data_IF_052445425253
#
_entry.id   IF_052445425253
#
_cell.length_a   1.000
_cell.length_b   1.000
_cell.length_c   1.000
_cell.angle_alpha   90.00
_cell.angle_beta   90.00
_cell.angle_gamma   90.00
#
_symmetry.space_group_name_H-M   'P 1'
#
loop_
_entity.id
_entity.type
_entity.pdbx_description
1 polymer ?
#
# COMPACT_ATOMS: atom_id res chain seq x y z
N UNK A 1 -19.96 50.30 -3.51
CA UNK A 1 -21.14 49.21 -3.37
C UNK A 1 -21.30 48.57 -4.57
N UNK A 2 -21.19 47.62 -4.84
CA UNK A 2 -22.25 46.91 -6.11
C UNK A 2 -22.44 45.87 -5.18
N UNK A 3 -24.08 45.38 -4.84
CA UNK A 3 -24.55 45.13 -4.74
C UNK A 3 -24.84 43.35 -5.39
N UNK A 4 -24.70 42.61 -5.15
CA UNK A 4 -25.02 41.71 -6.74
C UNK A 4 -26.38 41.50 -6.52
N UNK A 5 -27.24 42.02 -7.68
CA UNK A 5 -28.30 42.82 -8.34
C UNK A 5 -28.55 40.98 -8.75
N UNK A 6 -29.09 40.50 -7.63
CA UNK A 6 -29.97 39.10 -8.05
C UNK A 6 -31.32 39.90 -8.49
N UNK A 7 -31.55 39.09 -9.99
CA UNK A 7 -32.94 39.77 -10.73
C UNK A 7 -33.89 39.29 -9.50
N UNK A 8 -35.00 40.16 -9.86
CA UNK A 8 -35.80 39.92 -9.59
C UNK A 8 -37.45 39.83 -10.24
N UNK A 9 -37.15 39.09 -11.53
CA UNK A 9 -38.16 39.06 -12.08
C UNK A 9 -39.53 38.91 -11.49
N UNK A 10 -41.22 38.99 -12.01
CA UNK A 10 -42.11 38.53 -11.97
C UNK A 10 -42.06 36.45 -11.95
N UNK A 11 -42.77 35.88 -11.46
CA UNK A 11 -43.34 34.83 -11.84
C UNK A 11 -43.74 34.04 -12.76
N UNK A 12 -44.70 35.34 -13.77
CA UNK A 12 -45.17 35.37 -14.94
C UNK A 12 -44.01 35.00 -15.95
N UNK A 13 -42.98 35.46 -16.06
CA UNK A 13 -41.82 35.29 -17.09
C UNK A 13 -40.98 33.88 -16.68
N UNK A 14 -41.45 32.73 -15.74
CA UNK A 14 -40.57 31.40 -15.45
C UNK A 14 -40.76 30.79 -16.30
N UNK A 15 -41.33 30.68 -17.23
CA UNK A 15 -41.63 29.98 -18.44
C UNK A 15 -40.19 30.37 -19.47
N UNK A 16 -39.99 31.47 -19.51
CA UNK A 16 -38.65 32.64 -19.99
C UNK A 16 -37.33 32.21 -19.53
N UNK A 17 -37.50 32.74 -18.50
CA UNK A 17 -36.56 32.35 -17.38
C UNK A 17 -35.89 31.02 -17.33
N UNK A 18 -36.66 29.84 -17.34
CA UNK A 18 -36.44 28.57 -17.21
C UNK A 18 -35.63 27.89 -18.63
N UNK A 19 -35.53 28.76 -19.88
CA UNK A 19 -34.53 28.79 -20.95
C UNK A 19 -33.63 29.70 -20.73
N UNK A 20 -33.45 30.31 -19.72
CA UNK A 20 -32.04 31.18 -20.30
C UNK A 20 -30.92 31.13 -18.95
N UNK A 21 -29.43 31.10 -19.25
CA UNK A 21 -28.43 30.76 -18.05
C UNK A 21 -28.99 31.74 -17.02
N UNK A 22 -28.22 31.79 -16.15
CA UNK A 22 -27.97 32.81 -15.28
C UNK A 22 -27.42 34.07 -15.48
N UNK A 23 -26.40 33.94 -16.15
CA UNK A 23 -25.53 35.17 -16.44
C UNK A 23 -26.53 36.04 -17.58
N UNK A 24 -27.28 35.18 -18.18
CA UNK A 24 -28.48 35.62 -19.18
C UNK A 24 -29.24 36.97 -18.29
N UNK A 25 -30.13 36.10 -17.40
CA UNK A 25 -31.13 37.16 -16.59
C UNK A 25 -30.29 37.84 -16.11
N UNK A 26 -29.06 38.20 -15.62
CA UNK A 26 -28.53 39.59 -14.04
C UNK A 26 -28.08 40.35 -15.83
N UNK A 27 -27.47 39.80 -16.72
CA UNK A 27 -27.69 40.83 -17.94
C UNK A 27 -28.38 41.40 -18.51
N UNK A 28 -29.99 41.10 -19.25
CA UNK A 28 -31.15 41.32 -19.09
C UNK A 28 -31.86 42.26 -17.95
N UNK A 29 -31.40 41.96 -16.41
CA UNK A 29 -32.13 42.50 -15.18
C UNK A 29 -31.16 43.98 -15.66
N UNK A 30 -29.54 43.87 -15.46
CA UNK A 30 -29.36 45.20 -15.80
C UNK A 30 -29.01 46.10 -16.67
N UNK A 31 -29.86 45.58 -17.77
CA UNK A 31 -30.19 46.59 -19.36
C UNK A 31 -31.80 47.06 -18.34
N UNK A 32 -32.52 46.34 -17.62
CA UNK A 32 -33.82 46.67 -17.21
C UNK A 32 -33.34 48.03 -16.65
N UNK A 33 -32.47 48.26 -15.60
CA UNK A 33 -32.53 49.17 -14.80
C UNK A 33 -31.14 49.69 -14.76
N UNK A 34 -30.59 50.18 -15.56
CA UNK A 34 -29.59 50.47 -15.99
C UNK A 34 -29.26 51.67 -17.33
N UNK A 35 -29.94 51.14 -18.35
CA UNK A 35 -30.35 51.70 -19.29
C UNK A 35 -30.65 53.33 -19.53
N UNK A 36 -30.52 54.09 -20.76
CA UNK A 36 -30.66 55.66 -20.90
C UNK A 36 -32.20 56.09 -20.64
N UNK A 37 -33.00 54.66 -20.30
CA UNK A 37 -34.35 55.14 -19.67
C UNK A 37 -34.99 53.57 -18.80
N UNK A 38 -34.04 53.56 -17.48
CA UNK A 38 -34.15 52.58 -16.85
C UNK A 38 -35.67 52.31 -15.96
N UNK A 39 -36.14 51.10 -16.21
CA UNK A 39 -37.49 51.38 -15.37
C UNK A 39 -37.50 50.82 -13.92
N UNK A 40 -37.98 51.50 -13.14
CA UNK A 40 -37.94 51.44 -11.46
C UNK A 40 -37.65 50.24 -10.85
N UNK A 41 -37.31 49.82 -9.65
CA UNK A 41 -36.92 48.29 -10.16
C UNK A 41 -38.20 47.40 -9.30
N UNK A 42 -39.65 48.26 -8.77
CA UNK A 42 -40.94 47.66 -9.17
C UNK A 42 -41.32 47.30 -10.08
N UNK A 43 -41.34 48.33 -11.70
CA UNK A 43 -41.78 47.98 -12.67
C UNK A 43 -41.03 47.31 -13.45
N UNK A 44 -39.68 46.91 -13.04
CA UNK A 44 -39.00 45.98 -13.55
C UNK A 44 -39.04 44.31 -12.78
N UNK A 45 -39.77 44.05 -11.87
CA UNK A 45 -40.24 43.35 -10.96
C UNK A 45 -41.50 42.83 -11.08
N UNK A 46 -42.26 43.57 -11.68
CA UNK A 46 -43.81 43.40 -11.81
C UNK A 46 -44.10 43.21 -13.80
N UNK A 47 -45.18 42.74 -14.21
CA UNK A 47 -45.39 42.06 -15.60
C UNK A 47 -45.39 43.83 -15.95
N UNK A 48 -44.67 43.66 -17.12
CA UNK A 48 -44.52 44.81 -18.07
C UNK A 48 -43.67 44.34 -19.47
N UNK A 49 -44.36 45.31 -20.65
CA UNK A 49 -44.30 44.72 -22.07
C UNK A 49 -42.64 44.52 -22.24
N UNK A 50 -42.14 45.93 -21.60
CA UNK A 50 -40.42 45.78 -22.07
C UNK A 50 -39.92 44.89 -21.39
N UNK A 51 -40.17 44.04 -20.21
CA UNK A 51 -39.83 43.32 -19.13
C UNK A 51 -39.73 41.61 -20.63
N UNK A 52 -41.02 41.52 -20.51
CA UNK A 52 -41.55 40.56 -21.20
C UNK A 52 -41.23 40.50 -23.00
N UNK A 53 -40.63 41.79 -23.96
CA UNK A 53 -40.10 41.36 -25.34
C UNK A 53 -38.60 41.42 -24.80
N UNK A 54 -37.98 42.18 -23.90
CA UNK A 54 -36.47 41.59 -23.82
C UNK A 54 -36.25 40.03 -23.37
N UNK A 55 -36.90 39.25 -22.76
CA UNK A 55 -36.91 37.99 -22.27
C UNK A 55 -37.09 36.99 -23.45
N UNK A 56 -38.02 37.35 -24.53
CA UNK A 56 -38.82 36.81 -25.14
C UNK A 56 -37.13 36.84 -26.49
N UNK A 57 -36.91 38.06 -26.60
CA UNK A 57 -35.93 38.39 -27.53
C UNK A 57 -34.20 37.44 -27.63
N UNK A 58 -34.55 37.67 -25.99
CA UNK A 58 -32.95 36.90 -25.18
C UNK A 58 -33.21 35.04 -25.45
N UNK A 59 -34.45 34.62 -25.51
CA UNK A 59 -34.54 33.39 -25.47
C UNK A 59 -34.38 32.88 -26.81
N UNK A 60 -34.97 33.67 -27.67
CA UNK A 60 -34.55 33.62 -29.31
C UNK A 60 -33.14 33.79 -29.92
N UNK A 61 -32.92 34.66 -29.48
CA UNK A 61 -31.32 34.58 -29.68
C UNK A 61 -29.97 33.50 -28.54
N UNK A 62 -30.58 32.84 -27.60
CA UNK A 62 -30.19 32.05 -27.11
C UNK A 62 -30.09 30.61 -27.73
N UNK A 63 -31.27 30.14 -28.05
CA UNK A 63 -31.72 29.34 -28.79
C UNK A 63 -31.17 29.12 -30.55
N UNK A 64 -30.67 30.12 -31.08
CA UNK A 64 -30.23 30.41 -32.52
C UNK A 64 -29.00 30.08 -32.13
N UNK A 65 -27.96 30.38 -30.90
CA UNK A 65 -26.63 30.58 -31.00
C UNK A 65 -26.34 28.98 -30.21
N UNK A 66 -27.65 28.36 -29.37
CA UNK A 66 -27.39 27.07 -29.21
C UNK A 66 -27.47 25.85 -30.29
N UNK A 67 -28.35 26.26 -31.21
CA UNK A 67 -27.99 25.75 -32.65
C UNK A 67 -27.41 25.86 -33.60
N UNK A 68 -26.79 26.95 -33.34
CA UNK A 68 -25.20 27.52 -34.12
C UNK A 68 -24.21 26.83 -33.60
N UNK A 69 -23.87 26.55 -32.67
CA UNK A 69 -23.17 25.63 -31.60
C UNK A 69 -23.29 24.43 -31.70
N UNK A 70 -24.12 23.95 -31.61
CA UNK A 70 -24.03 22.07 -32.25
C UNK A 70 -23.90 22.17 -33.34
N UNK A 71 -24.46 22.96 -34.51
CA UNK A 71 -24.17 22.54 -36.16
C UNK A 71 -22.56 22.67 -36.20
N UNK A 72 -21.97 23.91 -35.42
CA UNK A 72 -20.89 23.94 -35.22
C UNK A 72 -20.19 22.89 -34.62
N UNK A 73 -20.02 21.82 -35.06
CA UNK A 73 -19.48 20.32 -34.08
C UNK A 73 -18.09 21.10 -33.73
N UNK A 74 -17.53 20.28 -32.76
CA UNK A 74 -16.12 20.93 -32.48
C UNK A 74 -14.84 20.34 -33.99
N UNK A 75 -14.36 21.73 -34.43
CA UNK A 75 -13.84 21.61 -35.53
C UNK A 75 -12.59 21.14 -35.21
N UNK A 76 -12.38 20.07 -34.80
CA UNK A 76 -11.07 19.95 -33.84
C UNK A 76 -10.98 18.45 -33.05
N UNK A 77 -11.09 17.85 -32.78
CA UNK A 77 -11.52 16.53 -31.75
C UNK A 77 -11.47 15.02 -31.89
N UNK A 78 -10.98 15.22 -33.52
CA UNK A 78 -10.87 13.87 -34.18
C UNK A 78 -9.83 13.18 -34.58
N UNK A 79 -8.61 14.11 -34.41
CA UNK A 79 -6.84 13.73 -34.81
C UNK A 79 -6.51 13.46 -33.23
N UNK A 80 -7.09 14.26 -32.16
CA UNK A 80 -6.31 14.06 -31.03
C UNK A 80 -6.89 12.71 -30.37
N UNK A 81 -7.80 12.27 -30.83
CA UNK A 81 -9.03 11.32 -30.12
C UNK A 81 -8.06 9.98 -30.12
N UNK A 82 -7.58 9.58 -31.12
CA UNK A 82 -7.28 8.43 -31.74
C UNK A 82 -6.03 7.80 -31.36
N UNK A 83 -4.89 8.59 -30.87
CA UNK A 83 -3.51 9.11 -30.48
C UNK A 83 -3.53 8.06 -28.97
N UNK A 84 -4.55 9.11 -28.55
CA UNK A 84 -4.43 9.28 -26.61
C UNK A 84 -4.89 7.52 -26.43
N UNK A 85 -6.23 6.95 -27.27
CA UNK A 85 -6.96 6.05 -27.00
C UNK A 85 -5.99 4.74 -27.34
N UNK A 86 -5.30 4.69 -28.60
CA UNK A 86 -3.72 3.87 -28.40
C UNK A 86 -2.88 3.91 -27.35
N UNK A 87 -2.53 5.07 -26.66
CA UNK A 87 -1.39 4.98 -25.68
C UNK A 87 -1.75 4.41 -24.65
N UNK A 88 -3.31 4.91 -24.20
CA UNK A 88 -3.87 4.75 -22.98
C UNK A 88 -4.61 2.78 -22.90
N UNK A 89 -4.19 2.07 -24.43
CA UNK A 89 -4.35 1.05 -24.46
C UNK A 89 -3.29 0.18 -24.52
N UNK A 90 -1.97 0.71 -24.80
CA UNK A 90 -0.56 0.08 -24.71
C UNK A 90 0.04 0.60 -23.32
N UNK A 91 -0.58 1.52 -22.85
CA UNK A 91 0.00 1.58 -21.06
C UNK A 91 -0.81 0.36 -20.03
N UNK A 92 -2.09 0.20 -20.90
CA UNK A 92 -3.16 -1.10 -19.63
C UNK A 92 -2.32 -2.14 -20.21
N UNK A 93 -1.93 -2.57 -21.31
CA UNK A 93 -1.23 -3.91 -21.52
C UNK A 93 0.28 -4.07 -20.58
N UNK A 94 0.76 -3.15 -21.06
CA UNK A 94 2.02 -2.81 -20.12
C UNK A 94 1.64 -3.03 -18.43
N UNK A 95 0.77 -1.95 -17.99
CA UNK A 95 0.28 -2.70 -16.65
C UNK A 95 0.12 -3.91 -16.31
N UNK A 96 -0.84 -4.59 -17.23
CA UNK A 96 -1.04 -5.45 -16.69
C UNK A 96 -0.16 -7.10 -17.23
N UNK A 97 0.74 -6.48 -17.80
CA UNK A 97 2.27 -7.46 -17.69
C UNK A 97 2.84 -7.16 -16.43
N UNK A 98 3.01 -5.63 -16.28
CA UNK A 98 3.52 -5.67 -14.75
C UNK A 98 3.01 -6.13 -13.62
N UNK A 99 1.74 -6.26 -13.46
CA UNK A 99 0.85 -6.61 -12.66
C UNK A 99 0.87 -8.39 -12.29
N UNK A 100 1.26 -9.21 -13.75
CA UNK A 100 1.72 -10.55 -12.98
C UNK A 100 2.48 -10.92 -13.10
N UNK A 101 3.51 -9.88 -13.58
CA UNK A 101 4.96 -10.05 -12.66
C UNK A 101 5.19 -10.18 -11.23
N UNK A 102 4.87 -9.42 -11.11
CA UNK A 102 4.84 -9.08 -9.41
C UNK A 102 3.76 -9.70 -8.34
N UNK A 103 2.53 -10.08 -9.10
CA UNK A 103 1.86 -12.12 -8.58
C UNK A 103 3.12 -12.60 -8.31
N UNK A 104 3.15 -13.03 -9.14
CA UNK A 104 4.54 -14.45 -9.29
C UNK A 104 5.52 -13.83 -8.61
N UNK A 105 6.67 -12.80 -8.06
CA UNK A 105 7.47 -12.15 -7.73
C UNK A 105 6.87 -12.50 -5.95
N UNK A 106 5.77 -11.88 -5.38
CA UNK A 106 4.71 -11.84 -4.52
C UNK A 106 4.93 -13.68 -4.20
N UNK A 107 4.29 -14.35 -5.00
CA UNK A 107 4.26 -15.91 -4.43
C UNK A 107 5.97 -17.08 -4.64
N UNK A 108 6.23 -16.51 -4.77
CA UNK A 108 8.19 -16.88 -4.94
C UNK A 108 8.20 -16.24 -3.44
N UNK A 109 8.41 -14.88 -3.30
CA UNK A 109 8.61 -14.36 -1.77
C UNK A 109 7.94 -15.30 -0.02
N UNK A 110 7.01 -15.47 -0.64
CA UNK A 110 5.63 -16.30 0.59
C UNK A 110 6.60 -17.71 0.50
N UNK A 111 6.70 -18.45 -0.98
CA UNK A 111 7.64 -19.53 -0.85
C UNK A 111 9.04 -19.75 0.32
N UNK A 112 9.55 -18.48 -0.25
CA UNK A 112 10.90 -17.89 0.25
C UNK A 112 10.43 -17.76 1.88
N UNK A 113 9.87 -17.33 1.65
CA UNK A 113 9.57 -17.03 3.40
C UNK A 113 9.01 -18.22 4.02
N UNK A 114 8.50 -19.16 3.65
CA UNK A 114 7.30 -20.41 4.42
C UNK A 114 9.10 -21.50 4.76
N UNK A 115 9.66 -21.47 3.31
CA UNK A 115 11.02 -22.30 4.09
C UNK A 115 12.00 -21.53 4.53
N UNK A 116 12.33 -20.57 4.80
CA UNK A 116 13.14 -20.08 5.99
C UNK A 116 12.42 -19.58 7.82
N UNK A 117 11.41 -19.88 7.67
CA UNK A 117 10.84 -20.32 8.93
C UNK A 117 10.68 -22.23 8.95
N UNK A 118 10.59 -22.69 8.34
CA UNK A 118 10.81 -24.18 7.96
C UNK A 118 12.19 -24.28 8.65
N UNK A 119 13.36 -23.65 8.33
CA UNK A 119 14.77 -23.38 8.29
C UNK A 119 15.27 -23.62 9.56
N UNK A 120 14.59 -22.42 10.27
CA UNK A 120 14.75 -21.62 11.68
C UNK A 120 14.73 -22.87 12.85
N UNK A 121 13.13 -23.01 12.71
CA UNK A 121 12.67 -24.24 13.13
C UNK A 121 13.36 -25.62 13.22
N UNK A 122 13.88 -25.84 12.39
CA UNK A 122 14.66 -26.98 11.89
C UNK A 122 16.02 -26.94 12.83
N UNK A 123 16.83 -25.60 13.03
CA UNK A 123 17.76 -25.05 13.54
C UNK A 123 17.61 -25.14 14.70
N UNK A 124 16.90 -24.64 15.37
CA UNK A 124 16.52 -24.77 16.60
C UNK A 124 16.41 -25.85 17.36
N UNK A 125 15.52 -26.27 16.57
CA UNK A 125 15.66 -28.29 17.17
C UNK A 125 16.79 -29.02 17.58
N UNK A 126 18.05 -28.49 16.51
CA UNK A 126 19.09 -29.24 16.36
C UNK A 126 20.14 -28.79 17.25
N UNK A 127 19.72 -27.50 17.41
CA UNK A 127 20.32 -26.45 18.85
C UNK A 127 19.99 -27.17 20.50
N UNK A 128 19.03 -27.25 20.22
CA UNK A 128 18.15 -27.73 21.42
C UNK A 128 18.81 -29.19 21.48
N UNK A 129 18.52 -30.39 20.92
CA UNK A 129 19.28 -31.62 20.91
C UNK A 129 20.70 -31.70 21.11
N UNK A 130 21.45 -30.51 20.26
CA UNK A 130 22.95 -30.60 20.57
C UNK A 130 23.62 -30.29 22.33
N UNK A 131 22.21 -28.89 22.66
CA UNK A 131 22.86 -28.74 23.80
C UNK A 131 22.67 -29.64 24.53
N UNK A 132 21.18 -30.48 24.56
CA UNK A 132 21.26 -31.86 25.80
C UNK A 132 22.82 -32.84 25.44
N UNK A 133 22.91 -32.95 24.27
CA UNK A 133 24.68 -33.81 24.59
C UNK A 133 25.49 -33.16 24.92
N UNK A 134 25.23 -31.46 25.29
CA UNK A 134 27.04 -31.28 25.54
C UNK A 134 26.37 -31.68 26.99
N UNK A 135 25.44 -31.30 27.91
CA UNK A 135 25.26 -31.26 28.97
C UNK A 135 25.52 -32.84 29.64
N UNK A 136 24.82 -33.66 29.06
CA UNK A 136 25.31 -35.45 29.17
C UNK A 136 26.74 -35.57 29.10
N UNK A 137 27.25 -34.71 28.04
CA UNK A 137 28.95 -35.01 28.16
C UNK A 137 29.33 -34.76 29.02
N UNK A 138 28.99 -33.17 29.80
CA UNK A 138 29.67 -32.41 31.25
C UNK A 138 29.56 -33.19 32.17
N UNK A 139 28.41 -33.85 32.09
CA UNK A 139 27.90 -34.92 33.65
C UNK A 139 29.12 -36.02 33.69
N UNK A 140 29.07 -36.64 32.58
CA UNK A 140 30.54 -37.79 32.41
C UNK A 140 30.99 -37.71 32.82
N UNK A 141 31.71 -36.51 32.01
CA UNK A 141 33.28 -35.76 32.63
C UNK A 141 33.16 -35.19 33.85
N UNK A 142 32.29 -34.70 34.74
CA UNK A 142 32.62 -34.26 36.05
C UNK A 142 32.32 -35.93 37.03
N UNK A 143 31.46 -37.19 36.09
CA UNK A 143 31.49 -38.30 37.06
C UNK A 143 33.09 -38.94 36.77
N UNK A 144 33.69 -38.63 35.55
CA UNK A 144 34.79 -39.57 35.90
C UNK A 144 35.62 -38.62 36.34
N UNK A 145 36.09 -37.36 36.59
CA UNK A 145 36.75 -36.92 37.46
C UNK A 145 36.70 -36.72 38.94
N UNK A 146 35.47 -36.95 38.96
CA UNK A 146 35.39 -38.01 40.78
C UNK A 146 36.26 -39.23 40.89
N UNK A 147 35.95 -40.02 39.64
CA UNK A 147 36.41 -41.32 40.35
C UNK A 147 38.05 -41.64 39.96
N UNK A 148 38.14 -40.52 39.20
CA UNK A 148 39.65 -40.82 38.57
C UNK A 148 41.31 -41.02 39.78
N UNK A 149 41.07 -40.02 41.06
CA UNK A 149 41.50 -40.19 42.50
C UNK A 149 41.87 -41.40 42.90
N UNK A 150 40.28 -41.56 43.00
CA UNK A 150 40.17 -43.85 44.14
C UNK A 150 40.55 -44.42 43.05
N UNK A 151 40.64 -43.84 41.64
CA UNK A 151 41.19 -44.84 40.83
C UNK A 151 42.87 -44.85 40.90
N UNK A 152 43.79 -43.84 40.65
CA UNK A 152 44.74 -43.92 41.08
C UNK A 152 45.35 -43.94 42.07
N UNK A 153 44.61 -44.04 43.05
CA UNK A 153 44.85 -44.90 44.46
C UNK A 153 44.87 -45.84 44.77
N UNK A 154 44.35 -46.62 44.35
CA UNK A 154 43.90 -47.78 44.08
C UNK A 154 45.24 -48.82 43.28
N UNK A 155 45.81 -48.09 41.94
CA UNK A 155 46.46 -48.56 41.37
C UNK A 155 47.76 -48.33 42.14
N UNK A 156 48.23 -47.22 42.84
CA UNK A 156 48.85 -47.15 43.36
C UNK A 156 49.49 -47.99 44.33
N UNK A 157 48.31 -48.15 45.58
CA UNK A 157 48.95 -49.68 46.53
C UNK A 157 48.76 -50.77 45.65
N UNK A 158 48.35 -51.44 44.55
CA UNK A 158 48.30 -52.42 43.93
C UNK A 158 49.93 -52.63 43.64
N UNK A 159 50.70 -51.49 42.88
CA UNK A 159 52.29 -51.20 42.03
C UNK A 159 53.12 -51.77 43.88
N UNK A 160 52.57 -50.88 44.74
CA UNK A 160 53.11 -51.70 46.15
C UNK A 160 53.21 -52.93 46.40
N UNK A 161 52.36 -53.63 46.15
CA UNK A 161 51.93 -54.68 46.24
C UNK A 161 52.48 -55.66 45.71
N UNK A 162 52.53 -55.57 44.24
CA UNK A 162 53.45 -55.97 43.44
C UNK A 162 55.37 -56.36 43.64
N UNK A 163 55.62 -55.26 43.93
CA UNK A 163 56.55 -54.69 44.45
C UNK A 163 57.13 -55.65 45.79
N UNK A 164 56.68 -55.59 46.39
CA UNK A 164 56.79 -57.27 47.81
C UNK A 164 56.98 -58.03 47.28
N UNK A 165 55.49 -58.33 46.37
CA UNK A 165 55.94 -59.71 45.33
C UNK A 165 56.86 -60.23 44.84
N UNK A 166 57.43 -59.67 43.80
CA UNK A 166 58.62 -59.19 43.33
C UNK A 166 59.61 -59.77 43.88
N UNK A 167 60.25 -58.69 45.17
CA UNK A 167 60.98 -58.95 45.75
C UNK A 167 61.03 -60.42 46.84
N UNK A 168 59.85 -60.82 46.67
CA UNK A 168 59.97 -62.66 47.38
C UNK A 168 60.43 -63.02 46.50
N UNK A 169 59.65 -63.22 45.07
CA UNK A 169 59.99 -64.02 43.95
C UNK A 169 61.55 -64.18 44.09
N UNK A 170 62.41 -62.92 44.08
CA UNK A 170 63.49 -62.77 43.66
C UNK A 170 64.54 -63.62 44.83
N UNK A 171 63.90 -63.60 45.95
CA UNK A 171 64.68 -63.79 47.36
C UNK A 171 64.73 -65.64 47.35
N UNK A 172 63.30 -65.73 46.78
CA UNK A 172 63.25 -67.10 46.51
C UNK A 172 64.06 -68.13 45.35
N UNK A 173 64.15 -67.22 44.49
CA UNK A 173 65.24 -67.39 43.38
C UNK A 173 66.41 -67.79 43.84
N UNK A 174 67.23 -66.96 44.04
CA UNK A 174 68.38 -66.93 45.03
C UNK A 174 68.72 -68.12 45.91
N UNK A 175 67.46 -68.21 46.80
CA UNK A 175 67.65 -70.05 47.87
C UNK A 175 67.55 -71.08 46.73
N UNK A 176 66.81 -71.17 45.72
CA UNK A 176 67.05 -72.22 44.70
C UNK A 176 68.38 -72.59 44.08
N UNK A 177 68.87 -70.74 43.84
CA UNK A 177 70.16 -71.10 42.73
C UNK A 177 71.99 -71.41 43.81
N UNK A 178 71.26 -71.47 45.05
CA UNK A 178 72.48 -71.58 45.57
C UNK A 178 72.42 -73.07 46.03
#
# INVERSE_FOLDING_TARGET
MTGILTPSFHIYYSKQLNQLPRSIKIDIWRRLTSRKHPLSLKQASNIHPEVEDLLNKAVENYIKKKKYQKMKGPKGTESISSDCETLLRQENEELYISKQVLEKRIEELLDLQEQYKSREVAMTRSLEESGEKVVQLSDSVAFFKSIIPDTKKAIASAEKSIDVLENKCRHLEDIISA
#
